data_IF_253211474217
#
_entry.id   IF_253211474217
#
_cell.length_a   1.000
_cell.length_b   1.000
_cell.length_c   1.000
_cell.angle_alpha   90.00
_cell.angle_beta   90.00
_cell.angle_gamma   90.00
#
_symmetry.space_group_name_H-M   'P 1'
#
loop_
_entity.id
_entity.type
_entity.pdbx_description
1 polymer ?
#
# COMPACT_ATOMS: atom_id res chain seq x y z
N UNK A 1 -15.91 13.01 1.54
CA UNK A 1 -14.57 13.74 2.38
C UNK A 1 -14.21 13.24 1.14
N UNK A 2 -12.21 13.88 1.46
CA UNK A 2 -11.54 13.60 0.40
C UNK A 2 -10.87 12.58 0.92
N UNK A 3 -10.66 11.08 0.34
CA UNK A 3 -9.99 9.87 0.25
C UNK A 3 -8.60 9.92 0.41
N UNK A 4 -8.11 11.20 -0.34
CA UNK A 4 -6.91 10.91 -0.46
C UNK A 4 -5.84 11.76 0.84
N UNK A 5 -6.85 12.70 1.23
CA UNK A 5 -6.24 13.96 2.51
C UNK A 5 -6.63 12.76 3.45
N UNK A 6 -7.34 12.11 3.93
CA UNK A 6 -7.87 11.11 4.59
C UNK A 6 -6.20 9.82 5.22
N UNK A 7 -6.15 9.40 3.73
CA UNK A 7 -4.91 7.65 3.47
C UNK A 7 -3.85 8.58 4.06
N UNK A 8 -3.32 10.25 3.37
CA UNK A 8 -2.10 10.67 3.87
C UNK A 8 -2.02 11.03 5.13
N UNK A 9 -3.01 11.69 5.55
CA UNK A 9 -3.41 11.93 7.20
C UNK A 9 -2.55 10.41 7.48
N UNK A 10 -3.46 9.41 7.88
CA UNK A 10 -3.10 8.06 8.28
C UNK A 10 -1.55 8.16 8.35
N UNK A 11 -0.59 8.10 6.80
CA UNK A 11 0.60 7.73 6.41
C UNK A 11 1.56 8.67 7.51
N UNK A 12 0.99 9.90 7.71
CA UNK A 12 1.86 10.96 8.69
C UNK A 12 1.66 10.56 9.50
N UNK A 13 0.62 10.30 10.32
CA UNK A 13 0.20 9.61 11.35
C UNK A 13 1.21 8.39 11.94
N UNK A 14 1.33 7.40 10.96
CA UNK A 14 2.00 5.98 11.03
C UNK A 14 3.67 6.11 11.17
N UNK A 15 4.12 7.41 9.99
CA UNK A 15 5.12 8.04 10.32
C UNK A 15 6.03 8.41 11.91
N UNK A 16 5.26 9.50 12.33
CA UNK A 16 5.33 9.67 13.54
C UNK A 16 5.15 9.06 14.53
N UNK A 17 4.32 7.58 14.73
CA UNK A 17 4.22 6.49 15.25
C UNK A 17 5.47 5.99 15.32
N UNK A 18 6.45 5.90 13.74
CA UNK A 18 7.16 4.30 13.69
C UNK A 18 9.05 6.07 14.31
N UNK A 19 8.88 6.83 14.37
CA UNK A 19 9.60 7.99 15.02
C UNK A 19 9.72 7.36 16.39
N UNK A 20 8.29 7.71 16.77
CA UNK A 20 8.30 7.83 18.79
C UNK A 20 8.69 6.20 19.15
N UNK A 21 8.81 5.18 19.02
CA UNK A 21 9.50 4.21 18.53
C UNK A 21 9.97 3.93 18.31
N UNK A 22 11.14 4.40 17.27
CA UNK A 22 12.57 3.54 17.20
C UNK A 22 12.71 3.08 15.80
N UNK A 23 11.16 2.77 15.31
CA UNK A 23 11.17 1.90 14.27
C UNK A 23 11.03 2.55 12.69
N UNK A 24 11.56 3.04 12.40
CA UNK A 24 11.90 4.01 11.35
C UNK A 24 11.58 3.18 9.94
N UNK A 25 10.17 3.91 9.11
CA UNK A 25 10.32 2.99 7.94
C UNK A 25 11.06 3.20 7.20
N UNK A 26 11.18 2.40 6.06
CA UNK A 26 12.40 2.27 4.94
C UNK A 26 10.95 2.75 4.20
N UNK A 27 11.13 4.10 3.49
CA UNK A 27 10.39 5.08 2.82
C UNK A 27 10.54 4.70 1.36
N UNK A 28 11.72 4.46 0.93
CA UNK A 28 11.91 3.87 -0.28
C UNK A 28 11.74 2.80 -0.55
N UNK A 29 11.71 1.59 -0.08
CA UNK A 29 11.14 0.68 0.09
C UNK A 29 9.67 0.15 -0.20
N UNK A 30 9.09 1.08 0.54
CA UNK A 30 7.70 1.22 0.65
C UNK A 30 6.62 1.76 -1.19
N UNK A 31 5.89 0.72 -1.69
CA UNK A 31 5.57 0.73 -2.77
C UNK A 31 3.69 1.09 -2.35
N UNK A 32 3.03 2.00 -3.20
CA UNK A 32 1.50 2.40 -3.27
C UNK A 32 0.84 1.41 -4.76
N UNK A 33 0.25 0.63 -3.99
CA UNK A 33 -0.64 -0.14 -5.33
C UNK A 33 -2.17 0.52 -5.02
N UNK A 34 -2.55 1.09 -6.18
CA UNK A 34 -3.74 1.86 -6.36
C UNK A 34 -4.62 0.69 -6.76
N UNK A 35 -5.90 0.50 -6.27
CA UNK A 35 -6.64 -0.64 -5.91
C UNK A 35 -8.18 0.14 -5.98
N UNK A 36 -8.53 -0.05 -7.81
CA UNK A 36 -10.10 -0.62 -7.72
C UNK A 36 -10.58 0.95 -9.05
N UNK A 37 -11.68 0.66 -9.59
CA UNK A 37 -12.13 1.79 -10.38
C UNK A 37 -12.13 3.16 -10.39
N UNK A 38 -12.43 3.61 -9.17
CA UNK A 38 -13.06 4.80 -8.59
C UNK A 38 -11.54 5.40 -7.62
N UNK A 39 -10.36 4.77 -8.03
CA UNK A 39 -8.97 5.42 -7.31
C UNK A 39 -8.54 6.64 -8.48
N UNK A 40 -8.46 7.80 -7.51
CA UNK A 40 -8.01 9.13 -7.83
C UNK A 40 -6.56 9.24 -8.84
N UNK A 41 -5.97 7.75 -8.29
CA UNK A 41 -4.20 7.52 -8.31
C UNK A 41 -3.43 8.82 -7.68
N UNK A 42 -3.53 9.24 -6.38
CA UNK A 42 -3.45 10.04 -5.52
C UNK A 42 -1.38 10.01 -5.43
N UNK A 43 -0.50 10.93 -5.04
CA UNK A 43 0.82 10.71 -4.83
C UNK A 43 0.60 10.94 -3.21
N UNK A 44 1.36 9.44 -2.90
CA UNK A 44 1.64 9.89 -1.33
C UNK A 44 2.80 9.53 -0.79
N UNK A 45 3.25 10.53 0.13
CA UNK A 45 4.57 10.60 0.88
C UNK A 45 4.49 10.03 2.25
N UNK A 46 5.74 9.44 2.55
CA UNK A 46 6.00 8.73 3.89
C UNK A 46 7.26 9.86 4.40
N UNK A 47 7.02 10.77 5.69
CA UNK A 47 8.62 11.41 6.23
C UNK A 47 8.91 11.82 5.04
N UNK A 48 8.29 12.59 3.89
CA UNK A 48 8.59 13.72 2.74
C UNK A 48 9.30 12.91 1.89
N UNK A 49 9.56 11.83 1.61
CA UNK A 49 9.71 10.87 0.67
C UNK A 49 8.21 10.65 -0.36
N UNK A 50 8.24 10.77 -1.87
CA UNK A 50 7.14 9.77 -2.42
C UNK A 50 7.43 8.40 -2.29
N UNK A 51 6.45 8.07 -2.33
CA UNK A 51 5.93 6.39 -1.98
C UNK A 51 5.47 6.02 -4.02
N UNK A 52 6.61 5.44 -4.67
CA UNK A 52 6.75 5.15 -5.73
C UNK A 52 4.91 4.02 -5.88
N UNK A 53 4.04 4.28 -6.73
CA UNK A 53 3.04 3.86 -7.42
C UNK A 53 3.19 2.81 -8.48
N UNK A 54 2.81 1.18 -7.93
CA UNK A 54 3.02 0.00 -8.97
C UNK A 54 1.71 -0.26 -9.52
N UNK A 55 1.75 -1.08 -10.27
CA UNK A 55 0.43 -1.38 -11.11
C UNK A 55 0.66 -3.43 -10.43
N UNK A 56 1.19 -3.85 -9.68
CA UNK A 56 1.16 -4.97 -9.30
C UNK A 56 2.02 -5.34 -7.93
N UNK A 57 1.81 -5.77 -6.88
CA UNK A 57 2.53 -6.74 -6.23
C UNK A 57 2.43 -7.88 -5.91
N UNK A 58 3.77 -8.88 -5.36
CA UNK A 58 3.69 -10.41 -5.20
C UNK A 58 3.87 -10.31 -3.76
N UNK A 59 2.79 -10.31 -3.38
CA UNK A 59 3.00 -10.70 -1.36
C UNK A 59 2.41 -12.30 -0.73
N UNK A 60 3.53 -12.94 -0.52
CA UNK A 60 3.39 -14.45 0.06
C UNK A 60 2.89 -15.11 -1.04
N UNK A 61 3.38 -14.73 -2.24
CA UNK A 61 3.38 -15.75 -3.37
C UNK A 61 1.65 -15.21 -4.23
N UNK A 62 1.17 -14.46 -3.46
CA UNK A 62 -0.08 -14.47 -4.24
C UNK A 62 0.34 -12.69 -4.99
N UNK A 63 -0.51 -12.87 -6.06
CA UNK A 63 0.02 -11.55 -6.91
C UNK A 63 -1.03 -10.54 -7.10
N UNK A 64 -1.33 -9.42 -6.53
CA UNK A 64 -2.19 -8.37 -6.26
C UNK A 64 -2.15 -7.40 -7.40
N UNK A 65 -2.92 -6.74 -8.09
CA UNK A 65 -2.86 -6.02 -9.32
C UNK A 65 -3.65 -5.06 -8.82
N UNK A 66 -3.68 -3.60 -9.51
CA UNK A 66 -4.99 -2.75 -9.69
C UNK A 66 -5.86 -2.79 -9.82
N UNK A 67 -6.57 -4.01 -11.07
CA UNK A 67 -7.70 -4.60 -11.66
C UNK A 67 -8.45 -5.23 -10.31
N UNK A 68 -7.47 -6.05 -9.16
CA UNK A 68 -8.30 -6.87 -8.63
C UNK A 68 -8.66 -8.44 -9.08
N UNK A 69 -8.17 -8.67 -10.87
CA UNK A 69 -9.03 -9.05 -11.68
C UNK A 69 -8.84 -10.52 -11.17
N UNK A 70 -9.62 -11.44 -10.85
CA UNK A 70 -9.91 -12.88 -10.59
C UNK A 70 -9.18 -13.70 -10.89
N UNK A 71 -8.77 -13.48 -12.22
CA UNK A 71 -8.22 -14.08 -13.66
C UNK A 71 -7.11 -14.34 -13.04
N UNK A 72 -6.32 -12.85 -13.29
CA UNK A 72 -5.31 -12.89 -12.82
C UNK A 72 -4.36 -12.94 -11.39
N UNK A 73 -5.41 -12.87 -10.25
CA UNK A 73 -4.94 -13.43 -8.81
C UNK A 73 -4.88 -14.97 -8.63
N UNK A 74 -5.99 -15.88 -9.75
CA UNK A 74 -5.73 -16.97 -9.06
C UNK A 74 -4.51 -18.05 -9.50
N UNK A 75 -3.67 -17.52 -10.52
CA UNK A 75 -2.66 -18.43 -11.14
C UNK A 75 -1.68 -18.84 -9.98
N UNK A 76 -1.72 -18.31 -8.68
CA UNK A 76 -0.79 -18.47 -7.69
C UNK A 76 -1.27 -18.88 -5.95
N UNK A 77 -2.01 -19.31 -5.97
CA UNK A 77 -2.64 -19.75 -4.91
C UNK A 77 -1.58 -20.74 -4.42
N UNK A 78 -1.08 -20.13 -3.05
CA UNK A 78 -0.46 -21.28 -2.03
C UNK A 78 -0.72 -19.95 -0.68
N UNK A 79 -1.76 -20.71 0.19
CA UNK A 79 -2.13 -20.65 1.70
C UNK A 79 -1.98 -19.19 1.76
N UNK A 80 -2.75 -18.60 3.04
CA UNK A 80 -3.03 -17.61 3.94
C UNK A 80 -2.74 -16.10 3.20
N UNK A 81 -3.39 -15.06 3.95
CA UNK A 81 -3.87 -13.97 3.26
C UNK A 81 -4.23 -12.94 4.90
N UNK A 82 -2.86 -11.99 5.40
CA UNK A 82 -3.38 -11.46 6.26
C UNK A 82 -2.74 -9.70 5.97
N UNK A 83 -3.56 -9.50 5.08
CA UNK A 83 -3.49 -7.85 4.05
C UNK A 83 -4.18 -6.43 4.73
N UNK A 84 -3.39 -5.95 5.06
CA UNK A 84 -4.80 -4.91 5.49
C UNK A 84 -4.44 -4.10 4.08
N UNK A 85 -5.78 -4.41 3.75
CA UNK A 85 -6.71 -3.62 2.93
C UNK A 85 -7.49 -2.11 3.20
N UNK A 86 -6.62 -0.65 3.48
CA UNK A 86 -7.50 0.54 4.35
C UNK A 86 -7.61 1.29 3.03
N UNK A 87 -8.56 2.05 2.52
CA UNK A 87 -9.07 3.00 1.71
C UNK A 87 -8.95 2.85 0.31
N UNK A 88 -8.43 1.68 -0.31
CA UNK A 88 -8.06 0.85 -1.60
C UNK A 88 -6.51 1.72 -2.07
N UNK A 89 -5.37 1.31 -1.00
CA UNK A 89 -4.21 1.53 -1.15
C UNK A 89 -3.39 0.34 -0.43
N UNK A 90 -2.64 -0.25 -1.12
CA UNK A 90 -1.85 -1.00 -0.23
C UNK A 90 -0.56 -0.49 -0.20
N UNK A 91 -0.01 -0.39 1.41
CA UNK A 91 1.40 0.04 1.88
C UNK A 91 1.80 -0.98 1.92
N UNK A 92 2.85 -1.95 1.17
CA UNK A 92 3.74 -2.85 1.67
C UNK A 92 4.56 -2.72 2.77
N UNK A 93 5.25 -3.49 3.61
CA UNK A 93 5.95 -3.31 4.92
C UNK A 93 7.32 -4.51 4.16
N UNK A 94 8.51 -3.84 4.00
CA UNK A 94 9.45 -4.90 4.02
C UNK A 94 10.04 -4.62 5.28
N UNK A 95 9.94 -5.44 6.45
CA UNK A 95 10.83 -5.09 7.07
C UNK A 95 12.33 -5.82 7.31
#
# INVERSE_FOLDING_TARGET
>A
MDKVAELQEDLDMLYKWSCDWQMLFNAQKCKCLHVGHFNAQASYFIGGVQVEAIEYEKDLGVLIDNSLSPSRQCHWLDHILNIVVRHGALICREI
#
